data_IF_056171567782
#
_entry.id   IF_056171567782
#
_cell.length_a   1.000
_cell.length_b   1.000
_cell.length_c   1.000
_cell.angle_alpha   90.00
_cell.angle_beta   90.00
_cell.angle_gamma   90.00
#
_symmetry.space_group_name_H-M   'P 1'
#
loop_
_entity.id
_entity.type
_entity.pdbx_description
1 polymer ?
#
# COMPACT_ATOMS: atom_id res chain seq x y z
N UNK A 1 1.54 35.11 -9.44
CA UNK A 1 0.25 35.73 -9.12
C UNK A 1 -0.77 34.88 -10.22
N UNK A 2 -1.27 34.01 -10.07
CA UNK A 2 -2.39 32.95 -10.84
C UNK A 2 -3.37 33.31 -11.51
N UNK A 3 -3.38 33.73 -12.89
CA UNK A 3 -3.85 34.93 -13.90
C UNK A 3 -4.57 34.04 -14.65
N UNK A 4 -4.15 32.86 -14.72
CA UNK A 4 -5.33 31.80 -15.89
C UNK A 4 -5.63 30.52 -15.00
N UNK A 5 -7.10 30.47 -15.56
CA UNK A 5 -7.94 29.40 -14.96
C UNK A 5 -8.48 28.64 -16.05
N UNK A 6 -7.93 27.53 -16.22
CA UNK A 6 -8.70 26.57 -16.98
C UNK A 6 -9.67 26.21 -17.01
N UNK A 7 -10.89 26.19 -17.74
CA UNK A 7 -12.02 25.73 -17.66
C UNK A 7 -12.21 24.01 -18.31
N UNK A 8 -11.36 23.39 -18.80
CA UNK A 8 -11.36 22.14 -19.56
C UNK A 8 -10.12 21.42 -19.34
N UNK A 9 -10.46 20.04 -19.37
CA UNK A 9 -9.43 19.24 -19.53
C UNK A 9 -9.20 18.22 -20.53
N UNK A 10 -7.91 17.82 -20.79
CA UNK A 10 -7.45 17.06 -22.04
C UNK A 10 -8.13 15.95 -22.60
N UNK A 11 -8.22 15.09 -21.38
CA UNK A 11 -9.61 13.99 -21.21
C UNK A 11 -11.12 14.10 -21.41
N UNK A 12 -11.66 15.36 -21.18
CA UNK A 12 -13.16 15.78 -21.17
C UNK A 12 -13.24 15.82 -22.40
N UNK A 13 -12.31 16.75 -23.62
CA UNK A 13 -12.93 17.32 -24.52
C UNK A 13 -12.63 16.14 -25.30
N UNK A 14 -11.58 15.19 -25.06
CA UNK A 14 -11.48 13.68 -26.28
C UNK A 14 -13.09 13.10 -25.92
N UNK A 15 -13.55 13.39 -24.70
CA UNK A 15 -14.62 12.35 -24.69
C UNK A 15 -15.83 13.40 -24.91
N UNK A 16 -15.94 14.45 -25.51
CA UNK A 16 -17.33 15.66 -25.47
C UNK A 16 -17.21 15.07 -26.99
N UNK A 17 -15.72 15.33 -27.63
CA UNK A 17 -15.73 15.99 -28.82
C UNK A 17 -15.04 15.47 -29.55
N UNK A 18 -14.30 14.11 -29.37
CA UNK A 18 -13.73 12.95 -29.57
C UNK A 18 -13.94 12.02 -31.23
N UNK A 19 -15.56 11.72 -31.14
CA UNK A 19 -16.29 10.80 -31.87
C UNK A 19 -17.08 12.00 -33.09
N UNK A 20 -16.72 13.30 -32.79
CA UNK A 20 -17.75 14.11 -33.79
C UNK A 20 -16.00 14.63 -35.00
N UNK A 21 -17.05 14.28 -36.37
CA UNK A 21 -16.41 14.98 -37.53
C UNK A 21 -16.04 15.87 -37.28
N UNK A 22 -15.29 16.20 -38.48
CA UNK A 22 -14.78 17.54 -38.96
C UNK A 22 -16.30 18.69 -38.92
N UNK A 23 -16.42 18.39 -39.81
CA UNK A 23 -18.16 18.93 -40.59
C UNK A 23 -18.57 19.24 -39.01
N UNK A 24 -19.00 18.07 -38.61
CA UNK A 24 -19.73 18.34 -37.14
C UNK A 24 -19.10 19.68 -36.18
N UNK A 25 -17.81 19.59 -36.30
CA UNK A 25 -17.09 20.35 -35.23
C UNK A 25 -17.34 21.59 -36.39
N UNK A 26 -17.33 22.32 -37.24
CA UNK A 26 -17.05 23.42 -38.37
C UNK A 26 -19.05 23.60 -37.77
N UNK A 27 -19.62 22.90 -37.63
CA UNK A 27 -21.17 23.24 -37.52
C UNK A 27 -21.71 23.66 -35.96
N UNK A 28 -20.94 22.94 -35.18
CA UNK A 28 -21.31 23.33 -33.85
C UNK A 28 -20.47 24.38 -33.37
N UNK A 29 -19.76 24.60 -34.36
CA UNK A 29 -18.62 26.18 -33.28
C UNK A 29 -18.00 26.47 -32.42
N UNK A 30 -17.55 24.96 -32.14
CA UNK A 30 -17.33 24.78 -30.26
C UNK A 30 -15.69 25.95 -30.07
N UNK A 31 -16.23 26.91 -29.09
CA UNK A 31 -15.73 28.08 -28.90
C UNK A 31 -15.28 27.95 -27.16
N UNK A 32 -14.38 29.47 -26.95
CA UNK A 32 -13.98 29.42 -25.24
C UNK A 32 -13.16 28.12 -24.44
N UNK A 33 -12.92 27.32 -26.01
CA UNK A 33 -11.99 26.41 -24.95
C UNK A 33 -11.01 26.84 -23.96
N UNK A 34 -10.05 26.72 -22.40
CA UNK A 34 -9.49 26.96 -21.91
C UNK A 34 -8.89 25.98 -21.21
N UNK A 35 -7.51 25.66 -21.47
CA UNK A 35 -6.49 24.43 -20.99
C UNK A 35 -5.21 25.03 -20.79
N UNK A 36 -5.09 24.30 -19.51
CA UNK A 36 -3.32 24.51 -19.32
C UNK A 36 -2.58 22.83 -19.16
N UNK A 37 -1.42 23.11 -19.60
CA UNK A 37 -0.63 22.31 -19.59
C UNK A 37 0.79 22.32 -19.81
N UNK A 38 1.49 20.93 -19.76
CA UNK A 38 2.75 21.24 -20.34
C UNK A 38 3.08 21.04 -21.50
N UNK A 39 4.29 21.56 -22.23
CA UNK A 39 4.81 21.27 -23.53
C UNK A 39 5.33 19.95 -23.65
N UNK A 40 4.91 18.84 -24.27
CA UNK A 40 5.68 17.63 -24.23
C UNK A 40 6.17 17.16 -25.69
N UNK A 41 5.44 17.69 -26.80
CA UNK A 41 6.12 18.02 -28.46
C UNK A 41 5.54 19.30 -28.32
N UNK A 42 6.88 19.64 -29.42
CA UNK A 42 6.32 21.11 -30.20
C UNK A 42 7.01 20.65 -32.00
N UNK A 43 6.54 21.28 -32.86
CA UNK A 43 6.68 21.57 -33.81
C UNK A 43 6.36 22.62 -34.41
N UNK A 44 7.67 23.37 -34.72
CA UNK A 44 8.00 24.71 -35.59
C UNK A 44 7.78 24.68 -37.32
N UNK A 45 6.64 25.43 -37.70
CA UNK A 45 6.72 24.95 -39.55
C UNK A 45 6.39 26.31 -39.85
N UNK A 46 7.10 27.58 -40.21
CA UNK A 46 7.39 28.86 -40.25
C UNK A 46 6.03 29.89 -39.93
N UNK A 47 5.09 29.62 -39.98
CA UNK A 47 4.28 30.66 -39.55
C UNK A 47 3.41 30.17 -38.92
N UNK A 48 3.41 28.88 -38.62
CA UNK A 48 2.00 28.25 -38.08
C UNK A 48 2.87 26.75 -37.64
N UNK A 49 2.57 26.45 -35.97
CA UNK A 49 3.20 25.38 -35.44
C UNK A 49 2.32 24.46 -34.72
N UNK A 50 2.62 23.78 -34.05
CA UNK A 50 1.89 21.97 -33.67
C UNK A 50 2.74 22.45 -31.98
N UNK A 51 2.03 22.32 -31.43
CA UNK A 51 2.22 21.56 -29.45
C UNK A 51 1.22 20.72 -29.29
N UNK A 52 1.71 19.36 -28.41
CA UNK A 52 1.18 18.29 -27.60
C UNK A 52 1.11 19.40 -26.19
N UNK A 53 -0.08 19.84 -25.55
CA UNK A 53 -0.26 19.86 -24.05
C UNK A 53 -0.33 18.74 -23.43
N UNK A 54 0.51 18.40 -22.15
CA UNK A 54 0.17 17.77 -21.21
C UNK A 54 -1.10 18.05 -19.83
N UNK A 55 -2.00 17.67 -19.58
CA UNK A 55 -2.47 18.21 -18.60
C UNK A 55 -2.58 17.26 -17.52
N UNK A 56 -3.69 17.08 -16.22
CA UNK A 56 -3.56 15.67 -14.96
C UNK A 56 -4.11 14.63 -15.84
N UNK A 57 -5.15 15.15 -17.11
CA UNK A 57 -6.23 13.86 -17.42
C UNK A 57 -5.36 13.57 -19.10
N UNK A 58 -4.64 13.52 -19.51
CA UNK A 58 -4.45 12.97 -21.22
C UNK A 58 -3.41 13.99 -21.90
N UNK A 59 -2.95 14.27 -23.21
CA UNK A 59 -2.60 14.88 -24.29
C UNK A 59 -3.48 15.50 -25.08
N UNK A 60 -3.46 16.81 -25.16
CA UNK A 60 -3.71 17.57 -26.70
C UNK A 60 -2.85 17.80 -27.12
N UNK A 61 -3.75 18.25 -28.64
CA UNK A 61 -2.49 19.12 -29.53
C UNK A 61 -3.32 20.59 -29.73
N UNK A 62 -2.55 21.02 -29.74
CA UNK A 62 -2.71 22.83 -29.95
C UNK A 62 -2.23 23.19 -31.70
N UNK A 63 -2.89 24.09 -31.88
CA UNK A 63 -2.66 24.81 -33.67
C UNK A 63 -1.88 26.25 -33.07
N UNK A 64 -1.13 26.93 -33.16
CA UNK A 64 -0.34 27.99 -33.20
C UNK A 64 -0.09 28.63 -34.33
N UNK A 65 -0.83 30.24 -34.82
CA UNK A 65 -0.50 30.68 -35.87
C UNK A 65 -0.15 32.29 -35.81
N UNK A 66 0.56 32.56 -36.37
CA UNK A 66 0.81 34.00 -36.49
C UNK A 66 -0.21 34.82 -36.95
N UNK A 67 -1.56 34.20 -37.55
CA UNK A 67 -2.54 35.04 -38.15
C UNK A 67 -4.18 35.21 -36.78
N UNK A 68 -3.42 33.78 -35.73
CA UNK A 68 -4.60 34.45 -34.66
C UNK A 68 -4.35 34.61 -32.99
N UNK A 69 -2.85 35.04 -32.96
CA UNK A 69 -2.62 34.87 -32.01
C UNK A 69 -1.33 36.57 -32.72
N UNK A 70 -1.10 37.26 -31.76
CA UNK A 70 -0.20 38.76 -31.61
C UNK A 70 1.02 38.05 -31.70
N UNK A 71 1.83 38.68 -33.17
CA UNK A 71 3.76 38.13 -33.97
C UNK A 71 4.24 37.86 -32.41
N UNK A 72 4.31 39.02 -32.01
CA UNK A 72 5.60 38.64 -30.78
C UNK A 72 4.89 37.99 -29.60
N UNK A 73 3.53 36.97 -28.97
CA UNK A 73 3.78 35.71 -28.22
C UNK A 73 3.90 34.63 -29.59
N UNK A 74 3.49 35.00 -30.69
CA UNK A 74 3.96 33.73 -31.67
C UNK A 74 5.86 33.78 -31.62
N UNK A 75 6.23 34.56 -31.89
CA UNK A 75 7.45 34.51 -31.74
C UNK A 75 8.11 34.37 -31.00
N UNK A 76 7.56 34.77 -29.38
CA UNK A 76 8.37 34.47 -28.11
C UNK A 76 8.09 32.46 -27.87
N UNK A 77 6.56 32.10 -28.54
CA UNK A 77 6.34 30.20 -28.39
C UNK A 77 7.55 29.61 -28.79
N UNK A 78 7.85 30.25 -30.17
CA UNK A 78 8.96 29.53 -31.09
C UNK A 78 10.84 29.32 -30.01
N UNK A 79 10.60 30.16 -28.95
CA UNK A 79 11.61 30.14 -28.25
C UNK A 79 11.33 29.02 -26.90
N UNK A 80 10.12 29.29 -26.31
CA UNK A 80 9.71 27.78 -25.54
C UNK A 80 10.33 26.65 -25.52
N UNK A 81 10.43 26.17 -24.11
CA UNK A 81 10.91 24.76 -24.85
C UNK A 81 9.55 23.80 -24.10
N UNK A 82 10.77 22.35 -24.37
CA UNK A 82 10.08 21.04 -24.01
C UNK A 82 9.83 21.12 -22.32
N UNK A 83 8.72 21.08 -21.38
CA UNK A 83 8.76 21.45 -19.92
C UNK A 83 7.93 22.28 -19.88
N UNK A 84 7.84 23.36 -20.52
CA UNK A 84 7.46 24.52 -19.97
C UNK A 84 5.70 24.07 -19.96
N UNK A 85 5.09 25.52 -18.85
CA UNK A 85 3.76 24.96 -18.38
C UNK A 85 3.25 26.05 -19.45
N UNK A 86 2.25 26.13 -19.53
CA UNK A 86 1.31 27.30 -21.00
C UNK A 86 -0.35 26.80 -20.15
N UNK A 87 -0.96 27.97 -20.66
CA UNK A 87 -1.88 28.05 -20.74
C UNK A 87 -2.44 28.57 -22.16
N UNK A 88 -3.75 27.93 -22.84
CA UNK A 88 -3.97 28.45 -24.14
C UNK A 88 -5.58 28.64 -24.16
N UNK A 89 -5.95 29.51 -24.93
CA UNK A 89 -7.21 29.71 -24.82
C UNK A 89 -7.70 29.15 -26.35
N UNK A 90 -9.08 28.84 -27.10
CA UNK A 90 -9.27 28.87 -28.57
C UNK A 90 -10.21 27.96 -28.58
N UNK A 91 -10.52 27.44 -30.18
CA UNK A 91 -12.01 26.86 -30.66
C UNK A 91 -11.07 25.39 -30.89
N UNK A 92 -12.14 24.36 -30.82
CA UNK A 92 -11.91 22.86 -31.21
C UNK A 92 -12.25 22.91 -33.03
N UNK A 93 -11.44 22.29 -33.73
CA UNK A 93 -11.21 21.39 -34.86
C UNK A 93 -10.26 20.45 -35.26
N UNK A 94 -10.85 20.16 -36.22
CA UNK A 94 -9.93 18.28 -36.61
C UNK A 94 -8.88 18.85 -38.10
N UNK A 95 -7.47 18.25 -37.67
CA UNK A 95 -6.05 18.61 -38.81
C UNK A 95 -6.93 18.01 -39.96
N UNK A 96 -6.19 18.18 -40.94
CA UNK A 96 -5.79 16.94 -42.30
C UNK A 96 -6.14 15.37 -41.79
N UNK A 97 -5.35 14.75 -40.76
CA UNK A 97 -4.92 13.83 -40.33
C UNK A 97 -5.94 13.29 -38.87
N UNK A 98 -6.98 13.93 -38.85
CA UNK A 98 -8.22 14.09 -38.27
C UNK A 98 -7.81 13.68 -36.34
N UNK A 99 -6.77 14.81 -36.36
CA UNK A 99 -6.57 14.66 -34.89
C UNK A 99 -7.22 16.01 -34.19
N UNK A 100 -8.26 15.61 -32.95
CA UNK A 100 -8.88 16.81 -32.13
C UNK A 100 -7.98 18.08 -31.47
N UNK A 101 -7.92 19.09 -31.89
CA UNK A 101 -7.07 20.32 -31.65
C UNK A 101 -7.41 21.21 -31.45
N UNK A 102 -6.73 22.17 -30.64
CA UNK A 102 -7.27 23.14 -30.52
C UNK A 102 -6.57 24.32 -31.44
N UNK A 103 -7.56 25.74 -32.17
CA UNK A 103 -7.02 26.23 -32.38
C UNK A 103 -7.22 27.68 -31.82
N UNK A 104 -5.23 27.82 -31.25
CA UNK A 104 -5.34 29.22 -30.17
C UNK A 104 -5.47 30.48 -30.63
N UNK A 105 -5.93 31.56 -30.10
CA UNK A 105 -6.78 32.47 -30.16
C UNK A 105 -5.83 33.46 -28.90
N UNK A 106 -5.26 32.89 -27.65
CA UNK A 106 -4.84 33.38 -26.28
C UNK A 106 -3.89 32.34 -26.13
N UNK A 107 -2.56 32.90 -25.96
CA UNK A 107 -1.64 32.02 -25.26
C UNK A 107 -0.35 32.97 -24.17
N UNK A 108 -0.12 31.94 -23.36
CA UNK A 108 0.39 32.31 -22.10
C UNK A 108 1.33 31.72 -21.83
N UNK A 109 2.40 31.92 -21.40
CA UNK A 109 3.57 31.23 -20.47
C UNK A 109 3.06 31.70 -18.80
N UNK A 110 2.93 30.34 -18.35
CA UNK A 110 2.72 30.11 -16.73
C UNK A 110 3.66 29.84 -15.98
N UNK A 111 4.80 28.57 -16.49
CA UNK A 111 5.67 28.54 -15.49
C UNK A 111 6.93 27.98 -17.11
N UNK A 112 7.94 28.71 -16.48
CA UNK A 112 8.97 28.22 -17.17
C UNK A 112 9.93 26.83 -16.35
N UNK A 113 10.82 26.06 -17.89
CA UNK A 113 10.76 25.15 -17.14
C UNK A 113 12.42 25.12 -17.16
N UNK A 114 13.15 25.20 -16.28
CA UNK A 114 14.65 25.49 -16.20
C UNK A 114 15.50 24.41 -16.36
N UNK A 115 15.00 23.09 -16.27
CA UNK A 115 15.88 22.10 -16.56
C UNK A 115 14.99 20.95 -17.76
N UNK A 116 16.19 20.27 -18.84
CA UNK A 116 15.01 20.05 -19.69
C UNK A 116 14.29 18.45 -19.50
N UNK A 117 13.11 18.22 -20.09
CA UNK A 117 12.41 17.05 -19.80
C UNK A 117 13.45 15.93 -20.11
N UNK A 118 13.50 14.67 -19.78
CA UNK A 118 13.59 13.53 -20.27
C UNK A 118 13.12 13.38 -21.24
N UNK A 119 14.16 12.22 -22.14
CA UNK A 119 13.80 11.85 -23.44
C UNK A 119 12.63 11.32 -23.72
N UNK A 120 11.74 11.67 -24.36
CA UNK A 120 10.20 10.89 -24.83
C UNK A 120 9.89 9.93 -24.74
N UNK A 121 11.25 9.38 -25.50
CA UNK A 121 11.35 7.81 -26.16
C UNK A 121 12.05 7.15 -25.36
N UNK A 122 12.31 7.35 -24.40
CA UNK A 122 13.53 6.65 -23.28
C UNK A 122 13.19 6.49 -21.82
N UNK A 123 12.36 7.62 -21.76
CA UNK A 123 11.64 8.11 -20.45
C UNK A 123 13.05 7.86 -19.60
N UNK A 124 12.81 7.28 -18.27
CA UNK A 124 13.70 6.93 -17.25
C UNK A 124 14.17 5.98 -17.17
N UNK A 125 14.87 5.52 -17.77
CA UNK A 125 15.27 4.24 -18.26
C UNK A 125 16.17 3.42 -17.04
N UNK A 126 16.24 3.85 -16.01
CA UNK A 126 17.25 3.46 -14.23
C UNK A 126 15.60 3.78 -13.50
N UNK A 127 15.60 2.44 -13.13
CA UNK A 127 14.67 2.20 -12.13
C UNK A 127 14.65 3.03 -10.93
N UNK A 128 16.35 3.49 -10.33
CA UNK A 128 16.35 3.69 -9.32
C UNK A 128 16.29 5.06 -9.40
N UNK A 129 16.49 6.00 -10.63
CA UNK A 129 16.73 7.63 -10.79
C UNK A 129 14.94 7.51 -11.02
N UNK A 130 13.94 7.04 -11.09
CA UNK A 130 12.31 6.83 -10.97
C UNK A 130 12.28 7.11 -9.97
N UNK A 131 12.26 6.33 -9.13
CA UNK A 131 12.44 6.52 -7.79
C UNK A 131 13.12 7.89 -6.91
N UNK A 132 13.98 7.80 -6.81
CA UNK A 132 14.85 9.01 -6.64
C UNK A 132 13.85 10.40 -7.18
N UNK A 133 13.95 10.21 -8.10
CA UNK A 133 13.23 11.73 -8.75
C UNK A 133 11.76 11.41 -9.61
N UNK A 134 10.82 10.35 -8.50
CA UNK A 134 9.39 10.32 -9.16
C UNK A 134 8.72 10.98 -9.71
N UNK A 135 8.73 12.93 -9.44
CA UNK A 135 8.08 13.67 -10.12
C UNK A 135 8.23 13.95 -11.72
N UNK A 136 9.73 13.25 -11.95
CA UNK A 136 9.95 13.29 -13.76
C UNK A 136 9.42 12.05 -14.26
N UNK A 137 9.42 10.76 -13.28
CA UNK A 137 8.62 9.66 -13.74
C UNK A 137 7.33 9.69 -13.76
N UNK A 138 6.52 10.31 -12.56
CA UNK A 138 5.32 10.75 -12.85
C UNK A 138 4.70 11.53 -13.84
N UNK A 139 6.16 12.49 -14.73
CA UNK A 139 5.39 13.37 -15.56
C UNK A 139 5.50 12.76 -16.79
N UNK A 140 6.45 11.44 -17.10
CA UNK A 140 6.91 10.92 -18.20
C UNK A 140 5.95 9.79 -19.01
N UNK A 141 5.51 8.84 -17.70
CA UNK A 141 5.16 7.83 -17.21
C UNK A 141 3.60 7.83 -17.09
N UNK A 142 2.79 7.60 -17.83
CA UNK A 142 1.41 7.50 -17.29
C UNK A 142 1.34 6.39 -16.60
N UNK A 143 1.58 5.31 -16.70
CA UNK A 143 1.60 3.86 -16.26
C UNK A 143 1.62 4.14 -14.66
N UNK A 144 3.24 4.87 -14.34
CA UNK A 144 3.41 5.31 -12.60
C UNK A 144 2.07 5.77 -12.24
N UNK A 145 1.74 6.81 -12.93
CA UNK A 145 0.57 7.59 -12.50
C UNK A 145 -0.65 6.77 -12.17
N UNK A 146 -1.28 6.34 -12.95
CA UNK A 146 -2.25 4.92 -12.58
C UNK A 146 -2.16 4.23 -11.63
N UNK A 147 -0.92 3.96 -11.63
CA UNK A 147 -0.18 2.93 -10.14
C UNK A 147 -1.27 3.99 -9.12
N UNK A 148 -0.80 5.12 -8.45
CA UNK A 148 -1.10 5.77 -7.63
C UNK A 148 -2.43 5.99 -7.74
N UNK A 149 -3.09 6.14 -8.75
CA UNK A 149 -4.67 6.61 -8.70
C UNK A 149 -5.49 5.25 -8.21
N UNK A 150 -4.82 4.15 -8.98
CA UNK A 150 -5.52 2.55 -8.22
C UNK A 150 -5.27 2.37 -6.80
N UNK A 151 -4.07 2.88 -6.06
CA UNK A 151 -4.10 3.24 -5.16
C UNK A 151 -4.83 3.98 -4.02
N UNK A 152 -4.76 5.00 -4.50
CA UNK A 152 -6.36 5.84 -3.68
C UNK A 152 -7.52 5.19 -3.77
N UNK A 153 -8.15 4.74 -4.80
CA UNK A 153 -8.91 3.91 -4.75
C UNK A 153 -9.47 2.27 -3.80
N UNK A 154 -8.39 2.13 -4.00
CA UNK A 154 -8.14 0.90 -2.96
C UNK A 154 -8.51 0.87 -1.47
N UNK A 155 -7.31 2.10 -1.24
CA UNK A 155 -7.80 2.27 -0.06
C UNK A 155 -9.13 3.15 0.68
N UNK A 156 -9.50 4.13 -0.32
CA UNK A 156 -10.96 4.47 -0.13
C UNK A 156 -11.78 3.46 -0.18
N UNK A 157 -11.65 2.10 -0.97
CA UNK A 157 -13.00 1.21 -1.24
C UNK A 157 -12.77 0.41 0.49
N UNK A 158 -11.32 0.32 0.70
CA UNK A 158 -10.64 -0.23 1.98
C UNK A 158 -12.15 0.47 2.97
N UNK A 159 -11.68 1.48 3.19
CA UNK A 159 -11.97 2.63 4.18
C UNK A 159 -13.72 2.41 4.12
N UNK A 160 -14.31 2.76 2.62
CA UNK A 160 -15.49 2.30 2.42
C UNK A 160 -16.37 1.05 3.23
N UNK A 161 -15.81 0.46 2.83
CA UNK A 161 -16.01 -1.26 3.38
C UNK A 161 -16.51 -0.86 4.81
N UNK A 162 -15.34 -0.53 5.47
CA UNK A 162 -15.31 -0.21 7.01
C UNK A 162 -16.64 0.68 7.85
N UNK A 163 -16.62 1.91 6.89
CA UNK A 163 -18.11 2.33 7.30
C UNK A 163 -19.60 1.86 7.09
N UNK A 164 -19.50 0.93 5.80
CA UNK A 164 -20.64 0.35 5.66
C UNK A 164 -20.64 -0.89 7.36
N UNK A 165 -19.86 -1.19 7.64
CA UNK A 165 -19.86 -2.26 8.35
C UNK A 165 -19.80 -1.53 9.59
N UNK A 166 -19.97 -0.24 9.95
CA UNK A 166 -20.39 0.39 11.49
C UNK A 166 -19.03 0.71 11.87
N UNK A 167 -17.60 0.49 11.84
CA UNK A 167 -16.65 1.07 12.03
C UNK A 167 -16.24 2.51 12.07
N UNK A 168 -15.78 3.05 13.55
CA UNK A 168 -15.34 3.89 13.46
C UNK A 168 -14.32 4.62 12.76
N UNK A 169 -13.52 5.25 12.11
CA UNK A 169 -12.05 5.19 11.72
C UNK A 169 -11.32 6.06 13.04
N UNK A 170 -10.24 5.96 13.02
CA UNK A 170 -9.88 6.62 14.89
C UNK A 170 -8.54 6.90 14.36
N UNK A 171 -7.60 7.98 14.86
CA UNK A 171 -6.19 8.16 14.68
C UNK A 171 -5.74 7.80 16.58
N UNK A 172 -4.39 6.94 16.32
CA UNK A 172 -3.51 6.99 17.59
C UNK A 172 -2.27 7.19 17.58
N UNK A 173 -1.58 7.70 18.81
CA UNK A 173 -0.38 8.23 18.55
C UNK A 173 0.30 7.38 17.89
N UNK A 174 1.43 7.85 16.57
CA UNK A 174 2.74 7.49 15.94
C UNK A 174 3.67 7.22 16.91
N UNK A 175 4.15 8.24 17.92
CA UNK A 175 5.28 8.72 18.96
C UNK A 175 4.58 7.61 20.30
N UNK A 176 5.19 6.70 20.41
CA UNK A 176 4.94 5.28 21.57
C UNK A 176 5.94 5.61 22.95
N UNK A 177 5.80 5.95 24.23
CA UNK A 177 6.42 5.83 25.27
C UNK A 177 7.00 4.33 24.77
N UNK A 178 7.07 3.44 24.65
CA UNK A 178 7.51 1.77 25.07
C UNK A 178 7.34 1.28 23.57
N UNK A 179 8.25 0.47 22.98
CA UNK A 179 7.99 -0.19 21.82
C UNK A 179 7.10 -1.31 22.16
N UNK A 180 5.96 -1.80 21.21
CA UNK A 180 5.35 -2.87 21.58
C UNK A 180 3.62 -2.73 20.65
N UNK A 181 3.39 -4.03 20.69
CA UNK A 181 1.83 -4.12 19.80
C UNK A 181 2.59 -5.23 18.74
N UNK A 182 3.93 -5.42 18.30
CA UNK A 182 4.00 -6.26 17.37
C UNK A 182 5.58 -6.62 17.66
N UNK A 183 6.08 -7.88 17.04
CA UNK A 183 7.62 -8.15 17.51
C UNK A 183 8.29 -7.76 15.99
N UNK A 184 9.12 -6.90 16.17
CA UNK A 184 10.08 -6.04 15.63
C UNK A 184 10.63 -4.65 15.91
N UNK A 185 11.98 -4.96 15.47
CA UNK A 185 12.66 -3.41 15.54
C UNK A 185 12.45 -2.31 15.78
N UNK A 186 12.11 -1.29 16.97
CA UNK A 186 11.50 0.12 16.55
C UNK A 186 12.79 0.90 15.80
N UNK A 187 12.31 2.05 15.67
CA UNK A 187 12.63 3.35 15.40
C UNK A 187 12.84 4.00 16.89
N UNK A 188 13.60 4.76 17.20
CA UNK A 188 13.95 5.53 18.59
C UNK A 188 14.12 6.81 18.21
N UNK A 189 13.31 7.89 18.99
CA UNK A 189 13.64 9.45 18.39
C UNK A 189 13.49 10.35 20.07
N UNK A 190 14.25 11.17 20.14
CA UNK A 190 14.10 11.92 21.62
C UNK A 190 13.06 12.91 21.39
N UNK A 191 12.37 13.35 22.64
CA UNK A 191 11.06 14.62 23.11
C UNK A 191 11.84 15.48 23.84
N UNK A 192 12.56 16.42 23.09
CA UNK A 192 13.80 17.38 24.20
C UNK A 192 12.93 17.97 24.94
N UNK A 193 12.00 18.73 25.04
CA UNK A 193 11.02 19.18 26.10
C UNK A 193 10.90 18.07 27.48
N UNK A 194 10.76 16.78 27.14
CA UNK A 194 10.51 15.98 28.18
C UNK A 194 11.38 14.85 28.32
N UNK A 195 12.78 15.37 27.60
CA UNK A 195 13.90 14.66 28.07
C UNK A 195 14.22 12.93 27.76
N UNK A 196 12.71 12.80 27.39
CA UNK A 196 12.59 11.46 27.24
C UNK A 196 12.93 10.49 25.91
N UNK A 197 12.95 9.14 25.33
CA UNK A 197 12.74 9.21 24.35
C UNK A 197 11.89 8.57 24.02
N UNK A 198 11.36 8.37 22.69
CA UNK A 198 9.99 7.81 22.11
C UNK A 198 10.44 6.77 20.94
N UNK A 199 9.11 6.02 20.59
CA UNK A 199 9.36 5.18 19.97
C UNK A 199 8.46 5.57 18.46
N UNK A 200 8.67 5.30 17.36
CA UNK A 200 7.85 5.20 16.19
C UNK A 200 7.26 4.01 16.47
N UNK A 201 5.90 3.71 16.28
CA UNK A 201 5.06 2.40 16.44
C UNK A 201 5.00 1.42 15.68
N UNK A 202 5.58 0.50 16.04
CA UNK A 202 5.19 -0.38 15.09
C UNK A 202 4.33 -1.08 14.68
N UNK A 203 3.09 -0.67 15.76
CA UNK A 203 1.90 -1.26 15.06
C UNK A 203 0.88 -0.40 16.40
N UNK A 204 -0.40 -0.05 15.84
CA UNK A 204 -1.23 0.58 16.46
C UNK A 204 -1.98 -0.02 17.92
N UNK A 205 -2.09 -1.32 17.51
CA UNK A 205 -2.81 -2.42 18.22
C UNK A 205 -3.07 -2.51 19.90
N UNK A 206 -2.22 -1.50 20.58
CA UNK A 206 -2.24 -2.08 21.93
C UNK A 206 -2.95 -0.68 22.34
N UNK A 207 -2.82 0.74 21.65
CA UNK A 207 -3.92 1.35 22.10
C UNK A 207 -5.43 1.44 21.28
N UNK A 208 -5.42 0.41 20.21
CA UNK A 208 -6.82 0.36 19.33
C UNK A 208 -7.46 -0.63 20.58
N UNK A 209 -6.91 -1.55 21.52
CA UNK A 209 -7.83 -2.36 21.99
C UNK A 209 -8.16 -1.33 23.29
N UNK A 210 -7.48 -0.45 23.71
CA UNK A 210 -7.47 0.50 24.75
C UNK A 210 -8.97 0.81 24.26
N UNK A 211 -9.09 1.15 23.45
CA UNK A 211 -10.42 1.90 23.02
C UNK A 211 -11.81 1.18 23.04
N UNK A 212 -11.39 -0.30 22.82
CA UNK A 212 -12.39 -1.24 23.29
C UNK A 212 -12.38 -1.21 25.04
N UNK A 213 -11.58 -1.31 25.74
CA UNK A 213 -11.75 -1.12 27.12
C UNK A 213 -12.88 0.48 27.39
N UNK A 214 -12.49 1.43 26.40
CA UNK A 214 -13.07 3.04 26.73
C UNK A 214 -14.54 2.37 26.29
N UNK A 215 -15.14 1.43 25.02
CA UNK A 215 -16.53 1.29 25.08
C UNK A 215 -16.38 1.27 23.33
N UNK A 216 -15.64 1.77 23.02
CA UNK A 216 -16.00 1.29 21.13
C UNK A 216 -15.86 -0.05 21.03
N UNK A 217 -17.31 -0.31 20.16
CA UNK A 217 -17.51 -1.40 19.47
C UNK A 217 -16.26 -2.49 18.23
N UNK A 218 -16.03 -1.14 17.60
CA UNK A 218 -15.69 -1.49 16.48
C UNK A 218 -14.44 0.15 16.01
N UNK A 219 -13.55 -0.44 15.98
CA UNK A 219 -12.62 0.79 15.40
C UNK A 219 -11.96 0.24 14.44
N UNK A 220 -11.45 1.19 13.60
CA UNK A 220 -10.01 0.65 12.73
C UNK A 220 -9.41 2.24 12.45
N UNK A 221 -7.58 1.76 12.16
CA UNK A 221 -7.15 3.21 11.39
C UNK A 221 -6.47 2.29 10.11
N UNK A 222 -6.28 3.31 9.27
CA UNK A 222 -5.62 3.28 8.45
C UNK A 222 -4.37 3.93 8.46
N UNK A 223 -3.19 3.53 8.39
CA UNK A 223 -2.09 4.47 8.92
C UNK A 223 -0.44 3.92 9.03
N UNK A 224 0.68 4.70 8.85
CA UNK A 224 2.04 4.42 8.75
C UNK A 224 2.35 3.86 10.15
N UNK A 225 2.54 2.67 9.86
CA UNK A 225 3.82 1.79 11.20
C UNK A 225 4.83 1.64 10.63
N UNK A 226 5.80 1.68 11.19
CA UNK A 226 7.36 1.51 11.16
C UNK A 226 8.39 0.79 12.16
N UNK A 227 8.96 0.23 11.37
CA UNK A 227 10.09 -1.38 11.42
C UNK A 227 11.60 -0.78 11.35
N UNK A 228 12.59 -0.67 12.14
CA UNK A 228 13.62 -0.88 11.66
C UNK A 228 14.69 -1.86 11.38
N UNK A 229 14.21 -2.51 9.90
CA UNK A 229 14.44 -3.49 9.34
C UNK A 229 15.16 -3.08 8.11
N UNK A 230 15.74 -4.24 7.18
CA UNK A 230 16.61 -3.93 6.33
C UNK A 230 15.72 -3.95 5.43
N UNK A 231 16.16 -2.87 4.04
CA UNK A 231 15.26 -2.54 2.69
C UNK A 231 15.56 -3.45 1.92
N UNK A 232 14.43 -3.65 1.55
CA UNK A 232 14.20 -4.84 0.11
C UNK A 232 13.24 -4.50 -1.01
N UNK A 233 13.01 -5.71 -1.69
CA UNK A 233 12.02 -5.00 -2.49
C UNK A 233 10.53 -5.35 -1.76
N UNK A 234 10.62 -5.94 -0.57
CA UNK A 234 9.17 -6.71 -0.06
C UNK A 234 8.98 -5.61 0.95
N UNK A 235 9.79 -4.64 1.63
CA UNK A 235 10.12 -4.31 2.69
C UNK A 235 10.27 -2.41 2.72
N UNK A 236 9.99 -1.87 3.23
CA UNK A 236 10.00 -0.46 3.43
C UNK A 236 9.85 0.12 4.72
N UNK A 237 10.90 0.81 5.35
CA UNK A 237 11.30 1.15 7.20
C UNK A 237 9.80 1.87 7.29
N UNK A 238 8.79 2.04 6.65
CA UNK A 238 7.69 3.01 6.75
C UNK A 238 6.50 2.12 5.66
N UNK A 239 5.54 1.78 6.64
CA UNK A 239 4.36 0.77 5.41
C UNK A 239 2.85 1.43 5.92
N UNK A 240 1.95 1.22 5.11
CA UNK A 240 0.53 1.71 5.29
C UNK A 240 0.02 0.12 5.83
N UNK A 241 -0.45 0.37 6.40
CA UNK A 241 -1.20 -1.01 8.02
C UNK A 241 -2.69 -0.59 8.05
N UNK A 242 -4.21 -1.11 7.64
CA UNK A 242 -4.71 -1.00 8.32
C UNK A 242 -4.99 -2.09 9.06
N UNK A 243 -5.71 -1.40 10.48
CA UNK A 243 -6.09 -2.52 11.63
C UNK A 243 -7.22 -2.03 12.09
N UNK A 244 -8.16 -3.05 12.49
CA UNK A 244 -9.28 -3.11 13.04
C UNK A 244 -9.56 -3.74 13.81
N UNK A 245 -10.78 -3.56 14.97
CA UNK A 245 -10.58 -4.34 15.89
C UNK A 245 -12.83 -4.27 16.29
N UNK A 246 -12.98 -5.68 16.57
CA UNK A 246 -14.62 -5.95 16.88
C UNK A 246 -14.81 -6.60 18.13
N UNK A 247 -15.39 -5.73 18.97
CA UNK A 247 -16.17 -6.51 20.30
C UNK A 247 -16.81 -7.83 19.90
N UNK A 248 -17.34 -8.98 20.76
CA UNK A 248 -18.65 -9.77 20.22
C UNK A 248 -18.24 -10.35 19.21
N UNK A 249 -17.25 -9.96 18.22
CA UNK A 249 -17.11 -11.27 17.15
C UNK A 249 -16.33 -12.49 17.00
N UNK A 250 -16.51 -12.96 15.96
CA UNK A 250 -15.97 -14.37 15.86
C UNK A 250 -14.76 -14.36 14.80
N UNK A 251 -13.52 -15.20 14.87
CA UNK A 251 -12.29 -14.84 13.92
C UNK A 251 -13.08 -15.40 12.33
N UNK A 252 -14.33 -16.37 12.18
CA UNK A 252 -14.88 -16.56 11.00
C UNK A 252 -15.12 -15.38 10.24
N UNK A 253 -16.04 -14.18 11.33
CA UNK A 253 -16.49 -13.10 10.68
C UNK A 253 -15.52 -11.74 10.06
N UNK A 254 -13.98 -12.25 10.80
CA UNK A 254 -13.12 -11.40 10.09
C UNK A 254 -12.46 -11.88 9.11
N UNK A 255 -12.28 -13.36 9.30
CA UNK A 255 -11.57 -13.63 7.63
C UNK A 255 -12.67 -13.64 6.57
N UNK A 256 -14.01 -13.34 6.67
CA UNK A 256 -15.03 -13.13 5.95
C UNK A 256 -15.04 -11.63 5.36
N UNK A 257 -14.73 -11.06 6.34
CA UNK A 257 -14.81 -9.27 6.30
C UNK A 257 -13.19 -9.10 5.67
N UNK A 258 -12.42 -9.73 5.87
CA UNK A 258 -10.98 -9.91 5.14
C UNK A 258 -10.91 -10.20 3.49
N UNK A 259 -11.98 -10.85 3.30
CA UNK A 259 -12.30 -11.25 2.09
C UNK A 259 -13.03 -10.34 1.20
N UNK A 260 -13.83 -9.99 1.83
CA UNK A 260 -15.07 -8.72 1.39
C UNK A 260 -13.72 -7.61 1.43
N UNK A 261 -13.15 -7.42 1.83
CA UNK A 261 -12.12 -5.90 1.66
C UNK A 261 -11.20 -5.82 0.24
N UNK A 262 -10.75 -7.42 0.14
CA UNK A 262 -9.73 -7.54 -0.91
C UNK A 262 -10.49 -8.06 -2.30
N UNK A 263 -11.78 -8.05 -2.14
CA UNK A 263 -12.61 -8.26 -3.25
C UNK A 263 -12.97 -6.96 -4.10
N UNK A 264 -13.47 -6.41 -2.95
CA UNK A 264 -13.78 -4.96 -2.95
C UNK A 264 -12.85 -3.81 -3.28
N UNK A 265 -11.78 -3.98 -3.09
CA UNK A 265 -10.63 -3.49 -3.43
C UNK A 265 -10.26 -3.63 -5.20
N UNK A 266 -10.23 -5.08 -5.11
CA UNK A 266 -9.85 -5.33 -6.81
C UNK A 266 -11.11 -4.71 -7.66
N UNK A 267 -12.24 -4.88 -7.16
CA UNK A 267 -13.39 -4.22 -7.80
C UNK A 267 -13.20 -2.91 -8.16
N UNK A 268 -12.68 -2.00 -7.44
CA UNK A 268 -13.22 -0.41 -7.18
C UNK A 268 -11.74 -0.33 -8.34
N UNK A 269 -10.85 -0.58 -8.46
CA UNK A 269 -9.96 -0.71 -9.60
C UNK A 269 -10.33 -1.63 -11.29
N UNK A 270 -11.49 -1.93 -11.35
CA UNK A 270 -12.03 -3.38 -12.52
C UNK A 270 -10.82 -4.28 -12.56
N UNK A 271 -10.01 -4.88 -11.55
CA UNK A 271 -9.26 -5.86 -11.87
C UNK A 271 -9.65 -6.98 -11.76
N UNK A 272 -9.17 -7.84 -12.45
CA UNK A 272 -9.95 -9.25 -12.92
C UNK A 272 -9.69 -10.11 -11.44
N UNK A 273 -10.64 -11.03 -10.92
CA UNK A 273 -10.44 -12.06 -10.15
C UNK A 273 -9.45 -12.80 -10.32
N UNK A 274 -9.16 -13.50 -11.51
CA UNK A 274 -7.99 -14.27 -11.92
C UNK A 274 -6.44 -13.41 -12.09
N UNK A 275 -5.69 -13.12 -11.56
CA UNK A 275 -4.76 -12.09 -11.64
C UNK A 275 -3.37 -12.70 -12.07
N UNK A 276 -2.38 -12.07 -12.99
CA UNK A 276 -1.00 -12.34 -13.06
C UNK A 276 -0.20 -11.57 -11.78
N UNK A 277 0.29 -12.03 -11.02
CA UNK A 277 1.48 -11.68 -10.21
C UNK A 277 2.81 -12.20 -10.24
N UNK A 278 3.90 -11.42 -10.39
CA UNK A 278 5.42 -12.23 -10.25
C UNK A 278 5.10 -13.44 -11.02
N UNK A 279 4.65 -13.61 -12.43
CA UNK A 279 4.38 -14.76 -13.06
C UNK A 279 3.49 -15.87 -12.30
N UNK A 280 2.96 -15.40 -11.65
CA UNK A 280 2.30 -16.56 -10.50
C UNK A 280 0.71 -15.99 -11.11
N UNK A 281 -0.45 -17.48 -11.66
CA UNK A 281 -1.81 -17.10 -11.57
C UNK A 281 -2.49 -17.12 -10.33
N UNK A 282 -2.91 -16.49 -10.08
CA UNK A 282 -3.61 -16.50 -9.16
C UNK A 282 -5.24 -15.92 -9.23
N UNK A 283 -6.03 -17.16 -8.40
CA UNK A 283 -7.71 -16.72 -8.23
C UNK A 283 -8.08 -16.16 -6.75
N UNK A 284 -8.34 -15.01 -6.87
CA UNK A 284 -8.81 -14.37 -6.02
C UNK A 284 -10.18 -14.86 -5.20
N UNK A 285 -10.99 -15.42 -6.15
CA UNK A 285 -12.25 -16.36 -5.41
C UNK A 285 -11.83 -17.64 -4.65
N UNK A 286 -10.62 -18.25 -5.36
CA UNK A 286 -10.03 -19.50 -4.18
C UNK A 286 -9.47 -19.78 -2.73
N UNK A 287 -10.61 -18.32 -1.61
CA UNK A 287 -9.82 -19.14 -0.38
C UNK A 287 -9.83 -20.35 0.35
N UNK A 288 -8.56 -20.80 0.43
CA UNK A 288 -8.90 -21.58 1.38
C UNK A 288 -8.45 -21.17 3.06
N UNK A 289 -8.72 -22.10 3.64
CA UNK A 289 -8.55 -22.38 4.85
C UNK A 289 -7.92 -23.59 5.62
N UNK A 290 -6.35 -23.49 6.52
CA UNK A 290 -5.71 -24.93 6.58
C UNK A 290 -4.96 -23.97 7.39
N UNK A 291 -5.20 -25.60 8.61
CA UNK A 291 -4.14 -25.66 9.87
C UNK A 291 -2.42 -25.18 9.35
N UNK A 292 -1.91 -24.74 10.55
CA UNK A 292 -0.53 -24.45 10.15
C UNK A 292 0.23 -25.80 10.14
N UNK A 293 0.06 -26.80 11.21
CA UNK A 293 0.10 -28.05 11.68
C UNK A 293 0.13 -29.30 9.83
N UNK A 294 -1.05 -28.91 9.57
CA UNK A 294 -1.49 -29.68 8.78
C UNK A 294 -0.67 -29.31 7.50
N UNK A 295 -0.44 -27.99 6.70
CA UNK A 295 1.01 -27.59 5.85
C UNK A 295 2.05 -28.17 6.33
N UNK A 296 2.90 -27.81 6.99
CA UNK A 296 3.68 -28.64 7.82
C UNK A 296 3.95 -29.69 7.63
N UNK A 297 2.91 -30.29 7.91
CA UNK A 297 3.24 -32.03 7.46
C UNK A 297 2.53 -32.43 5.80
N UNK A 298 1.71 -31.85 5.10
CA UNK A 298 1.32 -31.99 3.58
C UNK A 298 3.23 -31.43 2.92
N UNK A 299 3.72 -30.54 3.44
CA UNK A 299 5.11 -30.40 2.22
C UNK A 299 6.30 -31.20 2.80
N UNK A 300 6.48 -31.27 4.01
CA UNK A 300 7.04 -31.84 4.71
C UNK A 300 7.07 -33.47 5.31
N UNK A 301 6.96 -34.01 4.06
CA UNK A 301 6.92 -35.87 4.17
C UNK A 301 7.37 -36.87 5.34
N UNK A 302 8.80 -36.37 5.87
CA UNK A 302 9.96 -36.76 6.36
C UNK A 302 9.04 -36.71 7.62
N UNK A 303 8.17 -35.70 8.31
CA UNK A 303 7.82 -35.42 9.49
C UNK A 303 5.96 -35.87 9.99
N UNK A 304 6.20 -36.45 10.73
CA UNK A 304 4.65 -37.00 11.57
C UNK A 304 4.21 -36.34 12.60
N UNK A 305 2.96 -36.72 12.90
CA UNK A 305 2.24 -35.67 14.05
C UNK A 305 3.06 -35.86 15.30
N UNK A 306 3.47 -36.76 15.65
CA UNK A 306 4.43 -36.90 16.84
C UNK A 306 5.70 -35.78 16.84
N UNK A 307 6.17 -36.13 15.85
CA UNK A 307 7.04 -35.52 15.50
C UNK A 307 6.88 -33.83 15.80
N UNK A 308 5.78 -33.18 15.72
CA UNK A 308 5.35 -32.19 15.80
C UNK A 308 5.52 -31.32 17.00
N UNK A 309 5.42 -32.49 18.31
CA UNK A 309 5.49 -32.19 19.63
C UNK A 309 6.99 -32.97 20.30
N UNK A 310 7.72 -32.59 19.09
CA UNK A 310 8.74 -33.26 19.99
C UNK A 310 9.88 -32.09 19.45
N UNK A 311 10.33 -31.74 20.29
CA UNK A 311 11.43 -30.13 20.15
C UNK A 311 12.95 -30.88 19.24
N UNK A 312 13.02 -32.17 19.89
CA UNK A 312 14.64 -32.57 19.40
C UNK A 312 14.51 -32.84 17.92
N UNK A 313 13.16 -33.54 17.53
CA UNK A 313 12.99 -33.61 16.29
C UNK A 313 13.23 -33.02 15.38
N UNK A 314 12.10 -31.53 16.17
CA UNK A 314 12.13 -30.35 15.15
C UNK A 314 13.70 -29.20 14.71
N UNK A 315 14.05 -29.73 15.81
CA UNK A 315 15.38 -28.80 15.67
C UNK A 315 16.23 -29.47 14.52
N UNK A 316 16.23 -30.91 14.78
CA UNK A 316 17.16 -31.96 14.16
C UNK A 316 16.80 -31.54 12.63
N UNK A 317 15.41 -31.43 12.26
CA UNK A 317 14.95 -31.37 11.07
C UNK A 317 14.99 -30.05 10.30
N UNK A 318 14.76 -29.13 10.89
CA UNK A 318 15.02 -27.75 10.44
C UNK A 318 16.58 -27.57 10.21
N UNK A 319 17.91 -28.03 11.18
CA UNK A 319 19.16 -28.31 11.22
C UNK A 319 20.11 -28.67 9.67
N UNK A 320 18.98 -29.75 9.62
CA UNK A 320 19.00 -30.62 8.32
C UNK A 320 18.55 -29.30 6.83
N UNK A 321 17.74 -28.59 7.06
CA UNK A 321 17.61 -27.41 6.04
C UNK A 321 18.83 -26.47 5.92
N UNK A 322 19.86 -26.51 7.08
CA UNK A 322 20.90 -25.68 6.84
C UNK A 322 20.75 -24.57 7.76
N UNK A 323 19.76 -24.33 8.33
CA UNK A 323 19.04 -23.19 9.24
C UNK A 323 19.50 -23.64 10.92
N UNK A 324 19.76 -21.83 11.14
CA UNK A 324 20.10 -21.88 12.69
C UNK A 324 19.33 -22.28 13.44
N UNK A 325 19.50 -22.70 14.52
CA UNK A 325 18.57 -22.98 15.34
C UNK A 325 18.85 -22.41 17.11
N UNK A 326 18.01 -21.83 17.82
CA UNK A 326 18.52 -21.07 19.33
C UNK A 326 18.02 -22.16 20.23
N UNK A 327 18.60 -22.43 20.95
CA UNK A 327 18.76 -23.27 22.32
C UNK A 327 17.55 -22.83 23.21
N UNK A 328 17.42 -21.61 23.23
CA UNK A 328 16.10 -20.77 23.67
C UNK A 328 14.61 -20.80 23.43
N UNK A 329 14.59 -21.91 21.91
CA UNK A 329 13.19 -21.82 21.22
C UNK A 329 12.87 -23.01 21.55
N UNK A 330 11.08 -22.77 22.20
CA UNK A 330 10.34 -24.05 21.86
C UNK A 330 9.90 -24.78 20.93
N UNK A 331 9.14 -25.57 21.10
CA UNK A 331 8.67 -26.12 20.26
C UNK A 331 7.64 -25.59 18.78
N UNK A 332 7.04 -24.50 19.39
CA UNK A 332 6.11 -23.45 18.68
C UNK A 332 7.06 -22.88 17.88
N UNK A 333 8.22 -22.27 18.29
CA UNK A 333 9.20 -21.54 17.24
C UNK A 333 10.08 -22.24 16.42
N UNK A 334 10.17 -23.26 16.75
CA UNK A 334 10.66 -24.86 15.27
C UNK A 334 9.85 -24.65 14.82
N UNK A 335 8.34 -24.76 14.82
CA UNK A 335 7.22 -25.44 13.90
C UNK A 335 6.86 -24.04 12.73
N UNK A 336 7.30 -22.76 13.23
CA UNK A 336 6.87 -21.70 13.20
C UNK A 336 8.18 -21.41 12.04
N UNK A 337 9.23 -21.43 12.29
CA UNK A 337 10.38 -21.21 11.42
C UNK A 337 10.22 -22.43 10.30
N UNK A 338 9.91 -23.63 10.64
CA UNK A 338 9.59 -25.11 9.22
C UNK A 338 8.65 -24.60 8.72
N UNK A 339 7.26 -23.75 8.82
CA UNK A 339 6.44 -23.53 7.79
C UNK A 339 6.99 -22.14 7.28
N UNK A 340 7.39 -21.17 7.62
CA UNK A 340 7.97 -20.15 7.07
C UNK A 340 9.19 -20.32 6.02
N UNK A 341 9.51 -21.62 6.01
CA UNK A 341 11.09 -22.44 5.53
C UNK A 341 10.54 -23.09 3.91
N UNK A 342 9.46 -23.52 4.41
CA UNK A 342 9.18 -24.72 3.68
C UNK A 342 7.47 -24.67 2.67
N UNK A 343 6.73 -23.64 3.27
CA UNK A 343 5.48 -24.16 3.22
C UNK A 343 4.81 -22.77 2.69
N UNK A 344 5.49 -21.54 3.35
CA UNK A 344 4.97 -19.87 2.91
C UNK A 344 5.00 -19.23 1.75
N UNK A 345 6.21 -20.19 0.64
CA UNK A 345 6.85 -19.57 -0.49
C UNK A 345 5.77 -20.30 -1.53
N UNK A 346 5.05 -21.34 -1.26
CA UNK A 346 4.37 -22.13 -2.20
C UNK A 346 2.60 -21.75 -1.94
N UNK A 347 2.46 -21.21 -0.76
CA UNK A 347 0.79 -20.67 -1.05
C UNK A 347 0.76 -20.12 -1.78
N UNK A 348 0.10 -20.15 -3.23
CA UNK A 348 -0.17 -19.23 -4.33
C UNK A 348 -1.59 -18.37 -4.31
N UNK A 349 -2.51 -19.58 -4.19
CA UNK A 349 -4.05 -18.72 -3.97
C UNK A 349 -4.22 -18.33 -2.89
N UNK A 350 -5.05 -17.92 -2.27
CA UNK A 350 -5.39 -17.01 -0.97
C UNK A 350 -5.63 -18.12 0.24
N UNK A 351 -4.91 -18.08 1.02
CA UNK A 351 -4.81 -19.09 2.02
C UNK A 351 -4.55 -18.67 3.39
N UNK A 352 -5.52 -18.86 4.21
CA UNK A 352 -5.72 -18.60 5.18
C UNK A 352 -5.05 -19.75 6.19
N UNK A 353 -3.93 -19.72 6.93
CA UNK A 353 -3.05 -20.54 7.83
C UNK A 353 -3.64 -20.43 8.85
N UNK A 354 -4.08 -21.30 10.25
CA UNK A 354 -4.73 -21.15 11.31
C UNK A 354 -4.00 -22.06 12.65
N UNK A 355 -4.04 -21.90 13.46
CA UNK A 355 -4.04 -22.23 14.89
C UNK A 355 -2.41 -22.62 14.95
N UNK A 356 -1.84 -21.11 15.12
CA UNK A 356 -0.63 -20.71 15.40
C UNK A 356 -0.31 -21.08 16.61
N UNK A 357 1.33 -21.79 16.81
CA UNK A 357 1.57 -22.02 18.46
C UNK A 357 1.57 -20.43 19.32
N UNK A 358 1.10 -21.07 20.53
CA UNK A 358 0.84 -19.57 21.87
C UNK A 358 2.37 -19.14 21.94
N UNK A 359 3.46 -19.72 21.61
CA UNK A 359 4.82 -19.52 21.86
C UNK A 359 5.29 -18.01 21.11
N UNK A 360 4.93 -18.41 19.90
CA UNK A 360 5.18 -17.21 18.65
C UNK A 360 3.77 -16.11 18.47
N UNK A 361 3.01 -16.50 19.89
CA UNK A 361 1.56 -15.51 19.70
C UNK A 361 1.32 -14.41 20.85
N UNK A 362 2.19 -13.54 21.11
CA UNK A 362 2.08 -13.27 22.64
C UNK A 362 0.94 -12.43 22.94
N UNK A 363 -0.18 -12.16 21.86
CA UNK A 363 -1.21 -10.88 22.26
C UNK A 363 -2.94 -11.45 21.82
N UNK A 364 -2.25 -12.76 21.39
CA UNK A 364 -3.58 -13.76 20.91
C UNK A 364 -3.75 -14.20 22.28
N UNK A 365 -5.11 -14.82 22.16
CA UNK A 365 -5.99 -15.69 23.06
C UNK A 365 -5.86 -17.00 22.87
N UNK A 366 -5.34 -18.13 23.77
CA UNK A 366 -5.69 -19.33 23.86
C UNK A 366 -6.55 -19.82 23.04
N UNK A 367 -6.61 -21.01 22.47
CA UNK A 367 -7.53 -21.57 21.63
C UNK A 367 -8.17 -22.61 23.21
N UNK A 368 -9.42 -22.72 23.09
CA UNK A 368 -9.92 -23.30 24.47
C UNK A 368 -9.92 -24.71 24.32
N UNK A 369 -9.89 -25.28 22.96
CA UNK A 369 -10.13 -26.70 22.92
C UNK A 369 -8.60 -27.31 22.61
N UNK A 370 -7.90 -26.23 22.60
CA UNK A 370 -6.17 -26.53 22.50
C UNK A 370 -5.11 -25.62 22.89
N UNK A 371 -4.71 -25.90 23.94
CA UNK A 371 -4.39 -24.42 24.77
C UNK A 371 -2.82 -24.07 23.89
N UNK A 372 -2.08 -25.77 23.60
CA UNK A 372 -0.68 -24.98 22.84
C UNK A 372 -0.83 -24.28 21.65
N UNK A 373 -2.41 -23.81 21.16
CA UNK A 373 -2.27 -22.91 19.99
C UNK A 373 -3.04 -21.63 20.13
N UNK A 374 -3.06 -20.65 19.65
CA UNK A 374 -4.20 -19.41 19.75
C UNK A 374 -4.55 -19.44 18.19
N UNK A 375 -5.94 -18.69 18.73
CA UNK A 375 -6.74 -18.16 17.47
C UNK A 375 -6.54 -17.39 17.20
N UNK A 376 -5.50 -17.69 15.98
CA UNK A 376 -5.22 -17.01 14.97
C UNK A 376 -4.84 -17.37 13.44
N UNK A 377 -5.45 -16.58 12.67
CA UNK A 377 -4.82 -16.33 11.41
C UNK A 377 -3.86 -15.59 10.45
N UNK A 378 -3.24 -16.18 9.77
CA UNK A 378 -2.21 -15.24 8.81
C UNK A 378 -3.14 -15.48 7.20
N UNK A 379 -3.17 -14.53 6.29
CA UNK A 379 -3.50 -14.74 4.94
C UNK A 379 -2.26 -14.45 4.21
N UNK A 380 -1.88 -15.78 3.12
CA UNK A 380 -1.08 -15.90 2.49
C UNK A 380 -1.66 -15.42 1.14
N UNK A 381 -1.08 -15.38 0.02
CA UNK A 381 -1.18 -15.11 -1.60
C UNK A 381 0.25 -15.26 -2.19
N UNK A 382 0.25 -15.63 -3.03
CA UNK A 382 1.48 -15.65 -3.81
C UNK A 382 2.76 -15.86 -2.92
N UNK A 383 2.63 -16.99 -1.65
CA UNK A 383 3.82 -16.59 -1.01
C UNK A 383 4.49 -15.80 -0.30
N UNK A 384 3.45 -14.75 0.09
CA UNK A 384 3.37 -13.51 1.20
C UNK A 384 2.25 -13.12 2.08
N UNK A 385 2.63 -12.95 3.40
CA UNK A 385 1.49 -12.75 4.45
C UNK A 385 0.65 -11.13 4.29
N UNK A 386 -0.46 -11.44 3.90
CA UNK A 386 -1.36 -10.22 3.70
C UNK A 386 -1.70 -9.69 4.87
N UNK A 387 -2.46 -10.21 5.35
CA UNK A 387 -3.05 -10.31 6.76
C UNK A 387 -2.63 -10.69 7.81
N UNK A 388 -2.73 -10.91 9.20
CA UNK A 388 -2.78 -11.05 10.26
C UNK A 388 -3.82 -11.01 11.42
N UNK A 389 -4.55 -11.96 11.78
CA UNK A 389 -5.51 -11.15 13.12
C UNK A 389 -5.79 -12.68 13.65
N UNK A 390 -6.37 -12.49 14.77
CA UNK A 390 -6.68 -13.24 16.08
C UNK A 390 -7.73 -12.75 17.33
N UNK A 391 -7.88 -13.77 17.88
CA UNK A 391 -9.00 -13.16 18.74
C UNK A 391 -7.73 -13.29 20.33
N UNK A 392 -8.44 -11.80 20.50
CA UNK A 392 -7.67 -10.83 21.24
C UNK A 392 -7.54 -11.56 22.72
N UNK A 393 -6.33 -11.12 23.03
CA UNK A 393 -5.90 -12.20 25.07
C UNK A 393 -6.85 -10.87 25.74
N UNK A 394 -7.56 -10.86 26.13
CA UNK A 394 -8.05 -9.93 27.30
C UNK A 394 -7.99 -10.63 28.79
N UNK A 395 -7.34 -11.30 28.80
CA UNK A 395 -6.94 -12.13 30.66
C UNK A 395 -5.77 -11.46 30.57
N UNK A 396 -5.78 -10.38 32.11
CA UNK A 396 -4.37 -9.54 32.22
C UNK A 396 -3.45 -10.16 32.67
N UNK A 397 -3.88 -11.62 33.52
CA UNK A 397 -2.56 -12.26 34.26
C UNK A 397 -2.07 -13.07 33.18
N UNK A 398 -2.56 -13.62 32.35
CA UNK A 398 -1.70 -14.37 31.35
C UNK A 398 -1.42 -13.22 30.60
N UNK A 399 -1.71 -12.06 29.91
CA UNK A 399 -0.73 -10.98 29.16
C UNK A 399 0.29 -10.78 29.88
N UNK A 400 0.10 -10.38 31.41
CA UNK A 400 1.47 -9.66 31.84
C UNK A 400 2.36 -10.86 31.79
N UNK A 401 1.77 -11.81 32.15
CA UNK A 401 2.95 -13.31 31.95
C UNK A 401 3.68 -13.43 30.63
N UNK A 402 2.91 -13.16 29.79
CA UNK A 402 3.60 -13.15 28.34
C UNK A 402 4.91 -11.55 28.16
N UNK A 403 4.33 -10.88 28.91
CA UNK A 403 4.80 -9.44 28.57
C UNK A 403 6.23 -9.78 29.76
N UNK A 404 6.03 -10.64 30.73
CA UNK A 404 7.31 -10.46 31.23
C UNK A 404 8.55 -12.02 30.49
N UNK A 405 7.58 -12.49 29.98
CA UNK A 405 8.61 -13.60 28.91
C UNK A 405 9.68 -12.56 27.36
N UNK A 406 8.35 -11.70 26.78
CA UNK A 406 8.83 -10.70 26.16
C UNK A 406 10.10 -10.11 26.78
N UNK A 407 10.09 -9.20 27.78
CA UNK A 407 11.20 -8.54 28.82
C UNK A 407 12.65 -9.18 28.71
N UNK A 408 11.89 -10.36 29.45
CA UNK A 408 13.27 -11.79 29.46
C UNK A 408 14.06 -11.76 28.22
N UNK A 409 13.22 -12.41 27.51
CA UNK A 409 13.94 -12.51 25.65
C UNK A 409 15.06 -11.17 25.63
N UNK A 410 13.85 -9.77 25.28
CA UNK A 410 14.97 -8.52 24.91
C UNK A 410 15.85 -8.23 25.66
N UNK A 411 15.78 -8.74 27.61
CA UNK A 411 17.35 -8.82 28.27
C UNK A 411 18.30 -9.91 27.97
N UNK A 412 17.81 -11.05 27.31
CA UNK A 412 18.38 -12.12 26.50
C UNK A 412 19.34 -11.79 24.92
N UNK A 413 18.84 -10.53 24.70
CA UNK A 413 19.66 -10.00 23.59
C UNK A 413 18.55 -9.85 22.20
N UNK A 414 17.24 -10.49 22.53
CA UNK A 414 16.46 -10.11 21.17
C UNK A 414 15.89 -8.60 20.95
N UNK A 415 16.29 -8.13 19.80
CA UNK A 415 16.06 -6.81 19.86
C UNK A 415 14.34 -6.19 19.43
N UNK A 416 13.73 -7.59 19.03
CA UNK A 416 12.56 -7.48 18.30
C UNK A 416 11.64 -7.80 19.10
N UNK A 417 11.54 -8.05 20.62
CA UNK A 417 10.83 -8.41 21.66
C UNK A 417 10.39 -7.12 22.17
N UNK A 418 9.24 -7.60 22.51
CA UNK A 418 8.25 -6.07 22.84
C UNK A 418 8.70 -5.82 24.99
N UNK A 419 8.42 -4.21 24.58
CA UNK A 419 8.59 -3.42 26.51
C UNK A 419 7.51 -4.33 26.80
N UNK A 420 7.48 -4.48 28.38
CA UNK A 420 6.23 -4.67 29.69
C UNK A 420 5.76 -3.46 29.75
N UNK A 421 4.48 -3.38 28.78
CA UNK A 421 3.62 -2.45 28.96
C UNK A 421 2.19 -2.53 30.07
N UNK A 422 2.79 -1.78 31.36
CA UNK A 422 2.19 -1.68 32.59
C UNK A 422 1.05 -1.24 32.53
N UNK A 423 0.63 0.04 31.92
CA UNK A 423 -0.96 1.05 31.54
C UNK A 423 -1.55 0.06 30.76
N UNK A 424 -1.17 -0.38 29.90
CA UNK A 424 -2.09 -1.77 28.73
C UNK A 424 -2.97 -2.68 29.88
N UNK A 425 -1.59 -3.58 30.71
CA UNK A 425 -2.40 -4.18 31.78
C UNK A 425 -3.04 -3.86 32.68
N UNK A 426 -2.96 -2.52 33.35
CA UNK A 426 -4.00 -1.59 34.10
C UNK A 426 -5.13 -1.69 33.18
N UNK A 427 -5.38 -1.60 31.92
CA UNK A 427 -6.39 -1.13 30.97
C UNK A 427 -7.39 -2.75 31.06
N UNK A 428 -6.58 -3.61 30.70
CA UNK A 428 -7.20 -5.20 30.72
C UNK A 428 -7.61 -5.37 32.28
N UNK A 429 -7.13 -4.69 33.24
CA UNK A 429 -7.95 -5.00 34.60
C UNK A 429 -9.03 -4.10 34.23
N UNK A 430 -9.83 -3.03 33.46
CA UNK A 430 -10.96 -2.43 33.60
C UNK A 430 -11.55 -3.46 32.72
N UNK A 431 -11.45 -4.58 32.14
CA UNK A 431 -12.25 -5.33 31.46
C UNK A 431 -12.24 -4.79 30.00
N UNK A 432 -11.58 -5.66 29.22
CA UNK A 432 -11.68 -5.76 27.70
C UNK A 432 -12.65 -6.50 27.32
N UNK A 433 -13.80 -5.89 26.19
CA UNK A 433 -14.44 -7.39 25.77
C UNK A 433 -13.76 -8.60 24.58
N UNK A 434 -14.40 -9.50 24.64
CA UNK A 434 -13.95 -10.33 23.81
C UNK A 434 -14.11 -10.16 22.72
N UNK A 435 -12.69 -9.64 21.79
CA UNK A 435 -12.77 -9.06 20.68
C UNK A 435 -11.99 -9.75 19.52
N UNK A 436 -11.86 -9.50 18.25
CA UNK A 436 -11.07 -10.26 17.04
C UNK A 436 -10.44 -8.36 16.94
N UNK A 437 -9.12 -8.94 16.39
CA UNK A 437 -8.38 -8.11 15.84
C UNK A 437 -7.60 -8.54 14.58
N UNK A 438 -7.72 -7.49 13.28
CA UNK A 438 -6.51 -7.89 12.16
C UNK A 438 -5.98 -6.51 11.68
N UNK A 439 -5.25 -7.28 11.26
CA UNK A 439 -4.04 -5.80 10.60
C UNK A 439 -3.94 -6.83 8.95
N UNK A 440 -4.21 -5.51 7.94
CA UNK A 440 -3.81 -5.67 6.63
C UNK A 440 -3.05 -4.70 5.85
N UNK A 441 -1.83 -5.74 5.39
CA UNK A 441 -0.94 -4.71 4.47
C UNK A 441 -1.18 -4.08 3.40
N UNK A 442 -1.68 -2.57 3.27
CA UNK A 442 -2.18 -2.03 2.30
C UNK A 442 -1.38 -1.61 1.11
N UNK A 443 0.14 -1.70 1.36
CA UNK A 443 0.57 -1.90 0.29
C UNK A 443 1.25 -2.99 -0.42
N UNK A 444 0.63 -4.47 0.19
CA UNK A 444 1.03 -5.75 -0.31
C UNK A 444 -0.73 -5.71 -1.32
N UNK A 445 -1.75 -5.07 -1.06
CA UNK A 445 -2.73 -5.48 -1.46
C UNK A 445 -2.42 -4.50 -2.85
N UNK A 446 -1.97 -3.45 -2.59
CA UNK A 446 -1.52 -2.79 -3.88
C UNK A 446 -0.43 -3.25 -4.63
N UNK A 447 0.26 -3.77 -4.36
CA UNK A 447 1.15 -4.33 -5.41
C UNK A 447 0.34 -5.84 -5.93
N UNK A 448 -0.02 -6.61 -4.92
CA UNK A 448 -0.67 -7.44 -5.70
C UNK A 448 -1.88 -7.33 -6.75
N UNK A 449 -2.45 -6.25 -6.44
CA UNK A 449 -4.01 -5.59 -7.23
C UNK A 449 -3.73 -4.90 -8.26
N UNK A 450 -1.88 -4.03 -8.55
CA UNK A 450 -1.41 -3.56 -9.64
C UNK A 450 -0.62 -4.20 -10.24
N UNK A 451 0.26 -5.64 -10.01
CA UNK A 451 0.66 -6.11 -10.59
C UNK A 451 2.59 -5.19 -10.46
N UNK A 452 2.38 -5.01 -9.06
CA UNK A 452 4.04 -4.57 -9.14
C UNK A 452 4.61 -5.73 -7.94
N UNK A 453 5.76 -5.58 -7.96
CA UNK A 453 6.48 -6.88 -7.47
C UNK A 453 7.59 -5.81 -6.59
N UNK A 454 7.71 -5.31 -6.49
CA UNK A 454 8.57 -4.36 -5.51
C UNK A 454 7.36 -3.00 -4.54
N UNK A 455 7.83 -3.20 -3.64
CA UNK A 455 6.74 -2.23 -2.28
C UNK A 455 7.70 -0.38 -3.26
N UNK A 456 7.92 -0.40 -3.63
CA UNK A 456 9.33 0.86 -3.92
C UNK A 456 8.04 1.10 -4.82
N UNK A 457 7.70 0.58 -5.93
CA UNK A 457 6.71 0.96 -7.02
C UNK A 457 5.44 1.37 -6.47
N UNK A 458 4.67 1.05 -5.22
CA UNK A 458 3.27 1.62 -4.98
C UNK A 458 3.39 2.42 -4.04
N UNK A 459 4.95 2.96 -3.70
CA UNK A 459 5.15 4.07 -2.86
C UNK A 459 6.01 4.89 -3.43
N UNK A 460 5.00 6.51 -3.16
CA UNK A 460 5.25 7.88 -3.87
C UNK A 460 6.71 8.05 -3.68
N UNK A 461 7.44 7.99 -2.24
CA UNK A 461 8.84 8.22 -1.81
C UNK A 461 9.74 7.38 -1.13
N UNK A 462 9.50 6.03 -1.60
CA UNK A 462 10.45 4.92 -0.91
C UNK A 462 11.92 5.43 -0.58
N UNK A 463 12.05 4.86 0.65
CA UNK A 463 13.73 4.78 1.04
C UNK A 463 14.61 3.76 0.71
N UNK A 464 15.73 4.81 0.24
CA UNK A 464 16.38 4.20 -0.77
C UNK A 464 17.65 3.97 -0.13
N UNK A 465 19.06 3.72 -0.65
CA UNK A 465 20.38 3.22 -0.34
C UNK A 465 21.05 4.33 -0.58
N UNK A 466 21.82 5.04 0.20
CA UNK A 466 22.69 6.12 -0.86
C UNK A 466 23.60 5.91 -1.71
#
# INVERSE_FOLDING_TARGET
INTFHPKNMAKELHQLYGELSKEDLVEKNIQGISIAGRIVLRRVMGNASFATLRDSSGDIQIYVTKNNIEESIYDDFKTWDLGDIVGVSGSLFRTKTDELTIEVSDLEMITKSLRPMPEKFKGLTDIEARYRQRYLDLMTNSETKEIFIKRSKIVDSARSKMNERGYLEVETPMMHPLAGGAVARPFVTKHNALGRDLYLRIAPELYLKRLLVGGFDKVYEINRSFRNEGLSTKHNPEFTMMEWYEAYTTMQNQIDLTKEIILNAAKSINCDEKIIWDDMKIDLRSFSQKKLSDLVLIYNKELNEKDLDDRSALEKYLKGLGKKTDKNWGTGRFLLEIFEETVEGKLINPTFVTEYPVEVSPLSRRNPDNPQYADRFELFIGGREFANGFCELNDPDDQASRFEDQATAKDSGDKEAMDYDKDYIIALEHGMPPAVGVGLGIDRLVMLLTNQSSIRDVLLFPQLKN
#
